data_IF_090274103180
#
_entry.id   IF_090274103180
#
_cell.length_a   1.000
_cell.length_b   1.000
_cell.length_c   1.000
_cell.angle_alpha   90.00
_cell.angle_beta   90.00
_cell.angle_gamma   90.00
#
_symmetry.space_group_name_H-M   'P 1'
#
loop_
_entity.id
_entity.type
_entity.pdbx_description
1 polymer ?
#
# COMPACT_ATOMS: atom_id res chain seq x y z
N UNK A 1 -28.47 12.72 -11.06
CA UNK A 1 -28.59 14.30 -10.96
C UNK A 1 -28.90 14.63 -12.48
N UNK A 2 -30.84 14.81 -12.64
CA UNK A 2 -30.98 15.56 -13.76
C UNK A 2 -30.58 17.58 -13.82
N UNK A 3 -29.95 17.84 -14.87
CA UNK A 3 -29.06 19.27 -14.76
C UNK A 3 -30.38 20.31 -15.02
N UNK A 4 -30.36 21.37 -14.41
CA UNK A 4 -31.58 22.08 -14.27
C UNK A 4 -31.55 23.39 -15.78
N UNK A 5 -32.47 23.13 -16.89
CA UNK A 5 -32.61 23.55 -18.53
C UNK A 5 -31.63 25.14 -17.89
N UNK A 6 -31.16 25.45 -19.04
CA UNK A 6 -30.27 26.76 -18.94
C UNK A 6 -31.39 27.63 -18.61
N UNK A 7 -32.31 27.79 -19.26
CA UNK A 7 -33.46 28.92 -19.21
C UNK A 7 -33.84 29.33 -17.60
N UNK A 8 -33.45 28.49 -16.82
CA UNK A 8 -34.03 27.97 -15.52
C UNK A 8 -32.54 28.70 -14.68
N UNK A 9 -31.40 28.39 -15.29
CA UNK A 9 -30.40 29.12 -13.80
C UNK A 9 -29.83 29.99 -13.87
N UNK A 10 -29.94 30.51 -12.55
CA UNK A 10 -29.91 31.49 -12.16
C UNK A 10 -28.19 31.95 -11.13
N UNK A 11 -27.71 33.62 -10.98
CA UNK A 11 -26.67 33.07 -10.46
C UNK A 11 -26.25 32.91 -9.17
N UNK A 12 -27.11 32.38 -8.58
CA UNK A 12 -27.13 31.53 -7.05
C UNK A 12 -26.58 30.39 -7.63
N UNK A 13 -26.97 29.56 -8.46
CA UNK A 13 -26.59 28.22 -8.98
C UNK A 13 -24.81 28.15 -9.38
N UNK A 14 -24.52 29.52 -9.75
CA UNK A 14 -23.18 29.24 -10.37
C UNK A 14 -22.03 29.71 -9.07
N UNK A 15 -21.18 28.69 -9.25
CA UNK A 15 -20.12 28.61 -8.75
C UNK A 15 -19.29 30.14 -8.55
N UNK A 16 -18.81 30.53 -7.39
CA UNK A 16 -18.08 31.74 -7.19
C UNK A 16 -16.69 31.31 -7.25
N UNK A 17 -15.37 32.44 -7.25
CA UNK A 17 -13.94 32.07 -7.16
C UNK A 17 -13.89 31.78 -5.65
N UNK A 18 -14.93 32.37 -4.77
CA UNK A 18 -14.33 32.12 -3.41
C UNK A 18 -14.89 30.47 -3.23
N UNK A 19 -15.65 29.57 -3.91
CA UNK A 19 -15.91 28.55 -3.67
C UNK A 19 -14.93 27.37 -4.20
N UNK A 20 -14.00 28.33 -5.20
CA UNK A 20 -13.41 27.61 -5.64
C UNK A 20 -11.73 27.39 -4.91
N UNK A 21 -11.75 28.14 -3.89
CA UNK A 21 -10.62 28.57 -2.85
C UNK A 21 -10.09 26.90 -1.91
N UNK A 22 -11.68 26.19 -2.09
CA UNK A 22 -10.86 25.17 -1.37
C UNK A 22 -10.59 23.89 -1.91
N UNK A 23 -11.00 24.06 -3.44
CA UNK A 23 -10.40 22.31 -4.13
C UNK A 23 -9.13 22.68 -4.10
N UNK A 24 -8.46 21.43 -3.78
CA UNK A 24 -6.86 20.75 -3.79
C UNK A 24 -6.69 20.66 -5.80
N UNK A 25 -5.95 21.17 -6.30
CA UNK A 25 -5.13 21.10 -7.22
C UNK A 25 -4.57 20.01 -7.87
N UNK A 26 -5.03 19.60 -9.12
CA UNK A 26 -3.76 18.40 -9.51
C UNK A 26 -2.23 18.30 -9.20
N UNK A 27 -1.80 19.11 -8.89
CA UNK A 27 -0.45 19.42 -8.90
C UNK A 27 0.00 19.27 -7.21
N UNK A 28 -1.26 19.48 -6.45
CA UNK A 28 -1.41 18.80 -4.76
C UNK A 28 -1.56 17.96 -4.76
N UNK A 29 -2.74 16.97 -5.75
CA UNK A 29 -2.72 15.39 -5.69
C UNK A 29 -1.36 14.72 -5.84
N UNK A 30 -0.98 15.43 -6.99
CA UNK A 30 0.72 14.71 -7.48
C UNK A 30 1.78 14.36 -6.30
N UNK A 31 1.41 15.81 -5.72
CA UNK A 31 2.76 15.22 -4.85
C UNK A 31 2.48 14.44 -3.88
N UNK A 32 1.21 14.86 -3.20
CA UNK A 32 0.87 14.03 -2.19
C UNK A 32 1.18 12.30 -2.06
N UNK A 33 0.66 11.99 -4.07
CA UNK A 33 -0.06 10.85 -4.36
C UNK A 33 2.06 10.21 -4.20
N UNK A 34 2.79 10.87 -4.55
CA UNK A 34 3.96 10.79 -5.01
C UNK A 34 4.94 10.35 -3.50
N UNK A 35 4.52 11.28 -2.48
CA UNK A 35 5.15 11.24 -1.43
C UNK A 35 4.86 9.63 -0.65
N UNK A 36 3.31 9.28 -0.74
CA UNK A 36 3.16 8.02 -0.56
C UNK A 36 3.58 6.87 -1.26
N UNK A 37 3.91 6.90 -2.29
CA UNK A 37 4.22 5.86 -3.12
C UNK A 37 5.73 5.53 -2.81
N UNK A 38 6.26 6.88 -2.32
CA UNK A 38 7.84 6.57 -1.94
C UNK A 38 8.20 6.21 -0.67
N UNK A 39 7.63 6.38 0.65
CA UNK A 39 7.54 5.95 1.62
C UNK A 39 7.12 4.51 1.84
N UNK A 40 5.70 4.39 1.06
CA UNK A 40 5.07 3.03 0.88
C UNK A 40 6.20 2.13 -0.20
N UNK A 41 6.41 2.32 -1.18
CA UNK A 41 7.58 1.75 -2.27
C UNK A 41 8.62 1.15 -1.30
N UNK A 42 9.45 2.11 -0.03
CA UNK A 42 10.43 2.09 0.61
C UNK A 42 10.23 0.75 1.19
N UNK A 43 8.66 0.79 2.28
CA UNK A 43 8.59 0.07 3.32
C UNK A 43 8.32 -1.45 3.27
N UNK A 44 7.78 -1.19 1.60
CA UNK A 44 7.16 -2.72 1.25
C UNK A 44 9.05 -3.63 0.39
N UNK A 45 10.12 -2.49 -0.10
CA UNK A 45 11.19 -3.06 -0.51
C UNK A 45 12.14 -3.86 0.54
N UNK A 46 11.89 -2.93 2.05
CA UNK A 46 12.30 -3.44 2.82
C UNK A 46 11.74 -5.11 3.61
N UNK A 47 10.42 -4.75 3.60
CA UNK A 47 10.04 -5.94 3.86
C UNK A 47 9.93 -7.32 3.41
N UNK A 48 10.39 -7.00 1.85
CA UNK A 48 10.73 -8.34 0.92
C UNK A 48 12.04 -8.61 1.14
N UNK A 49 13.09 -7.89 1.47
CA UNK A 49 14.28 -8.42 1.52
C UNK A 49 14.57 -9.24 3.44
N UNK A 50 13.88 -8.54 4.38
CA UNK A 50 13.46 -9.42 5.64
C UNK A 50 12.73 -10.74 4.98
N UNK A 51 11.80 -10.74 4.65
CA UNK A 51 10.75 -12.10 4.16
C UNK A 51 11.55 -12.88 3.53
N UNK A 52 12.57 -12.63 2.77
CA UNK A 52 13.66 -13.49 2.19
C UNK A 52 15.02 -13.87 2.91
N UNK A 53 15.39 -13.02 3.78
CA UNK A 53 15.90 -13.08 5.19
C UNK A 53 15.76 -14.41 5.85
N UNK A 54 14.28 -14.42 6.22
CA UNK A 54 13.11 -15.73 7.53
C UNK A 54 13.27 -16.02 6.28
N UNK A 55 12.96 -16.78 5.17
CA UNK A 55 12.58 -17.84 4.35
C UNK A 55 14.00 -18.62 4.29
N UNK A 56 15.00 -18.28 3.94
CA UNK A 56 16.27 -18.85 3.94
C UNK A 56 16.59 -19.55 5.77
N UNK A 57 16.40 -19.06 6.45
CA UNK A 57 16.51 -19.42 7.70
C UNK A 57 15.47 -20.72 8.25
N UNK A 58 14.34 -20.55 7.90
CA UNK A 58 13.06 -21.36 8.19
C UNK A 58 13.67 -22.86 6.84
N UNK A 59 14.20 -22.63 5.81
CA UNK A 59 15.00 -23.93 5.07
C UNK A 59 16.22 -24.13 6.35
N UNK A 60 16.80 -23.79 7.09
CA UNK A 60 17.92 -24.01 7.64
C UNK A 60 17.15 -24.70 8.74
N UNK A 61 16.21 -24.17 9.30
CA UNK A 61 15.76 -24.72 10.56
C UNK A 61 14.87 -25.85 10.56
N UNK A 62 14.13 -25.97 8.89
CA UNK A 62 13.68 -26.99 8.89
C UNK A 62 14.53 -28.67 8.28
N UNK A 63 15.84 -28.35 7.77
CA UNK A 63 16.94 -29.01 7.57
C UNK A 63 17.60 -30.02 9.21
N UNK A 64 17.55 -28.77 9.87
CA UNK A 64 17.96 -29.43 11.55
C UNK A 64 16.91 -30.04 11.93
N UNK A 65 15.35 -29.49 11.47
CA UNK A 65 14.40 -30.41 12.14
C UNK A 65 14.60 -31.93 11.82
N UNK A 66 14.99 -32.13 10.12
CA UNK A 66 14.49 -33.14 9.57
C UNK A 66 15.79 -34.06 10.38
N UNK A 67 16.92 -33.71 10.60
CA UNK A 67 18.35 -34.48 10.75
C UNK A 67 17.94 -35.17 12.01
N UNK A 68 17.56 -34.19 12.93
CA UNK A 68 17.14 -34.19 14.86
C UNK A 68 15.87 -35.41 14.48
N UNK A 69 14.87 -35.20 13.78
CA UNK A 69 14.01 -36.25 13.89
C UNK A 69 14.27 -37.85 12.99
N UNK A 70 15.22 -37.66 12.02
CA UNK A 70 15.54 -39.35 11.51
C UNK A 70 16.90 -39.76 12.79
N UNK A 71 17.39 -38.51 13.43
CA UNK A 71 18.50 -39.17 15.00
C UNK A 71 17.07 -40.01 15.93
N UNK A 72 16.67 -39.06 16.38
CA UNK A 72 15.07 -39.80 17.15
C UNK A 72 14.90 -40.94 16.55
N UNK A 73 14.26 -41.16 15.73
CA UNK A 73 13.94 -42.27 15.23
C UNK A 73 14.72 -43.54 14.70
N UNK A 74 16.04 -43.66 14.94
CA UNK A 74 17.18 -44.61 14.81
C UNK A 74 17.27 -44.74 16.35
N UNK A 75 17.25 -43.83 17.51
CA UNK A 75 17.62 -44.22 18.54
C UNK A 75 16.43 -45.11 19.35
N UNK A 76 15.17 -45.16 18.86
CA UNK A 76 14.39 -45.61 19.30
C UNK A 76 14.04 -47.31 18.71
N UNK A 77 14.66 -47.96 17.96
CA UNK A 77 15.18 -49.33 17.50
C UNK A 77 16.12 -50.14 18.23
#
# INVERSE_FOLDING_TARGET
MASKPLEQVTLADLATKDDLKKLATKDDLSREIGLVRRDLGSAVNLIMGELGKQAARQEETSRVLARLVAKSEGVTQ
#
